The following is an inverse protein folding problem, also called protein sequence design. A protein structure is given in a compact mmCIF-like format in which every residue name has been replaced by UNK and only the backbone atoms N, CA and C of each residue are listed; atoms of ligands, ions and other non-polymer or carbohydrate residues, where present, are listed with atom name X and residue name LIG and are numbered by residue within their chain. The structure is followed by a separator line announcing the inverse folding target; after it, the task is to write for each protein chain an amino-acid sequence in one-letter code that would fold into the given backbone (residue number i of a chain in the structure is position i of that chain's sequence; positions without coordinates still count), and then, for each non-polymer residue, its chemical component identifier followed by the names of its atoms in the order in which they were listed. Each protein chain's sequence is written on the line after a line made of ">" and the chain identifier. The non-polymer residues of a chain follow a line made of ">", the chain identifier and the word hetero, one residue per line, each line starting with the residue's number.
data_IF_395424563508
#
_entry.id   IF_395424563508
#
_cell.length_a   1.000
_cell.length_b   1.000
_cell.length_c   1.000
_cell.angle_alpha   90.00
_cell.angle_beta   90.00
_cell.angle_gamma   90.00
#
_symmetry.space_group_name_H-M   'P 1'
#
loop_
_entity.id
_entity.type
_entity.pdbx_description
1 polymer ?
#
# COMPACT_ATOMS: atom_id res chain seq x y z
N UNK A 1 0.85 -8.01 -6.65
CA UNK A 1 1.85 -7.97 -5.77
C UNK A 1 1.85 -9.35 -6.06
N UNK A 2 2.91 -10.50 -6.93
CA UNK A 2 3.01 -11.59 -6.68
C UNK A 2 3.96 -11.83 -5.42
N UNK A 3 3.49 -12.83 -4.61
CA UNK A 3 3.84 -12.69 -2.77
C UNK A 3 5.28 -13.68 -3.23
N UNK A 4 6.80 -12.68 -3.38
CA UNK A 4 7.95 -13.72 -3.49
C UNK A 4 8.10 -14.04 -2.08
N UNK A 5 7.86 -15.17 -1.80
CA UNK A 5 8.52 -15.87 -0.98
C UNK A 5 9.55 -15.32 -0.17
N UNK A 6 9.67 -15.22 1.63
CA UNK A 6 10.70 -14.55 2.30
C UNK A 6 11.96 -15.06 2.07
N UNK A 7 12.92 -14.58 1.62
CA UNK A 7 14.23 -15.00 1.53
C UNK A 7 14.50 -15.23 3.21
N UNK A 8 15.46 -16.54 3.29
CA UNK A 8 15.71 -16.84 4.74
C UNK A 8 16.42 -15.66 5.46
N UNK A 9 17.25 -14.94 4.23
CA UNK A 9 18.15 -13.86 5.35
C UNK A 9 17.22 -12.90 5.86
N UNK A 10 15.93 -12.27 5.05
CA UNK A 10 15.05 -11.24 5.20
C UNK A 10 14.21 -11.98 6.81
N UNK A 11 13.42 -13.14 7.08
CA UNK A 11 13.35 -13.88 7.91
C UNK A 11 13.96 -13.68 9.36
N UNK A 12 15.74 -13.93 9.08
CA UNK A 12 16.32 -14.38 9.45
C UNK A 12 16.95 -12.61 10.54
N UNK A 13 16.78 -11.48 9.64
CA UNK A 13 16.89 -10.01 10.16
C UNK A 13 15.63 -9.96 10.99
N UNK A 14 14.50 -10.12 10.55
CA UNK A 14 13.13 -10.14 10.99
C UNK A 14 13.55 -10.42 12.89
N UNK A 15 13.94 -11.54 13.20
CA UNK A 15 13.93 -12.64 14.16
C UNK A 15 15.16 -11.67 14.73
N UNK A 16 16.00 -11.27 14.38
CA UNK A 16 17.15 -10.63 14.89
C UNK A 16 16.91 -9.35 15.55
N UNK A 17 16.19 -8.48 14.49
CA UNK A 17 15.11 -7.02 15.08
C UNK A 17 14.72 -7.84 16.17
N UNK A 18 13.46 -8.47 15.87
CA UNK A 18 12.82 -8.68 17.09
C UNK A 18 13.40 -9.42 18.74
N UNK A 19 14.80 -9.74 18.58
CA UNK A 19 15.19 -10.16 20.05
C UNK A 19 15.51 -8.92 20.33
N UNK A 20 16.23 -8.10 19.64
CA UNK A 20 16.95 -6.58 20.18
C UNK A 20 15.94 -5.61 21.19
N UNK A 21 14.77 -5.50 20.37
CA UNK A 21 13.30 -5.06 20.84
C UNK A 21 12.47 -5.90 21.98
N UNK A 22 12.80 -6.72 21.88
CA UNK A 22 12.16 -7.55 23.21
C UNK A 22 13.25 -7.30 24.22
N UNK A 23 14.86 -7.01 24.30
CA UNK A 23 15.68 -7.15 25.63
C UNK A 23 15.61 -5.89 25.84
N UNK A 24 15.17 -4.98 25.00
CA UNK A 24 14.75 -3.40 25.54
C UNK A 24 14.28 -2.85 26.37
N UNK A 25 12.70 -3.70 26.02
CA UNK A 25 11.08 -3.88 26.15
C UNK A 25 11.43 -4.15 27.94
N UNK A 26 11.89 -5.98 28.03
CA UNK A 26 12.09 -6.42 29.14
C UNK A 26 12.65 -5.48 30.32
N UNK A 27 13.79 -4.75 29.93
CA UNK A 27 14.55 -4.15 30.75
C UNK A 27 13.96 -2.41 30.98
N UNK A 28 12.69 -2.14 30.38
CA UNK A 28 11.90 -1.11 30.67
C UNK A 28 13.32 0.32 29.98
N UNK A 29 13.71 -0.24 28.50
CA UNK A 29 14.74 1.06 28.28
C UNK A 29 14.59 2.16 27.94
N UNK A 30 15.02 2.99 28.18
CA UNK A 30 14.80 4.64 27.50
C UNK A 30 14.88 4.78 26.10
N UNK A 31 14.37 6.02 25.99
CA UNK A 31 14.19 6.55 24.58
C UNK A 31 15.40 6.67 23.67
N UNK A 32 16.40 6.81 24.27
CA UNK A 32 17.38 7.05 23.36
C UNK A 32 18.18 5.38 23.59
N UNK A 33 17.82 4.20 24.23
CA UNK A 33 17.80 3.13 23.67
C UNK A 33 17.49 2.37 22.86
N UNK A 34 16.04 2.52 22.80
CA UNK A 34 14.72 2.03 22.19
C UNK A 34 15.68 2.87 20.37
N UNK A 35 15.38 4.53 20.39
CA UNK A 35 16.05 5.01 18.95
C UNK A 35 17.45 4.09 18.71
N UNK A 36 18.52 3.88 18.99
CA UNK A 36 19.53 3.28 18.84
C UNK A 36 19.24 1.64 17.70
N UNK A 37 18.48 1.02 18.90
CA UNK A 37 17.98 -0.46 18.10
C UNK A 37 16.88 0.05 17.05
N UNK A 38 15.93 0.72 16.94
CA UNK A 38 15.12 1.36 15.98
C UNK A 38 15.91 1.69 14.59
N UNK A 39 17.17 2.49 14.79
CA UNK A 39 18.19 3.06 13.89
C UNK A 39 18.96 1.64 13.53
N UNK A 40 19.60 0.14 13.74
CA UNK A 40 20.05 -0.94 13.57
C UNK A 40 18.92 -1.93 12.92
N UNK A 41 17.22 -1.41 13.54
CA UNK A 41 16.47 -2.34 11.89
C UNK A 41 16.26 -1.24 10.71
N UNK A 42 16.06 0.06 10.47
CA UNK A 42 16.40 0.81 9.25
C UNK A 42 17.86 0.45 8.80
N UNK A 43 18.87 -0.35 9.26
CA UNK A 43 20.14 -0.61 8.41
C UNK A 43 19.83 -1.82 8.29
N UNK A 44 19.42 -3.39 9.07
CA UNK A 44 19.34 -4.41 8.97
C UNK A 44 18.34 -5.31 8.28
N UNK A 45 17.17 -4.46 8.04
CA UNK A 45 15.72 -5.00 7.99
C UNK A 45 15.47 -3.89 6.72
N UNK A 46 15.88 -2.78 6.65
CA UNK A 46 14.89 -2.08 5.58
C UNK A 46 16.13 -1.84 4.75
N UNK A 47 17.41 -1.95 5.12
CA UNK A 47 18.70 -1.72 4.10
C UNK A 47 18.68 -0.25 4.22
N UNK A 48 18.92 0.74 4.85
CA UNK A 48 19.30 1.81 4.63
C UNK A 48 20.72 2.20 5.45
N UNK A 49 21.78 3.09 4.39
CA UNK A 49 22.66 3.41 5.17
C UNK A 49 22.54 4.37 6.44
N UNK A 50 22.36 4.20 7.54
CA UNK A 50 21.69 5.19 8.72
C UNK A 50 22.64 6.32 8.70
N UNK A 51 24.07 6.09 8.17
CA UNK A 51 24.78 7.59 8.29
C UNK A 51 23.85 8.48 6.93
N UNK A 52 23.78 7.93 5.98
CA UNK A 52 23.74 8.91 4.67
C UNK A 52 21.88 9.20 4.45
N UNK A 53 21.16 8.41 5.09
CA UNK A 53 19.64 8.31 4.73
C UNK A 53 19.09 8.31 5.40
N UNK A 54 19.33 9.05 6.97
CA UNK A 54 18.57 9.29 7.90
C UNK A 54 19.33 10.41 8.76
N UNK A 55 18.50 11.54 8.71
CA UNK A 55 19.25 12.64 9.35
C UNK A 55 18.24 13.18 11.05
N UNK A 56 19.10 13.12 11.68
CA UNK A 56 18.89 13.77 13.37
C UNK A 56 18.72 15.36 12.92
N UNK A 57 17.61 15.37 14.02
CA UNK A 57 17.18 16.82 14.44
C UNK A 57 17.40 17.81 13.50
N UNK A 58 16.91 17.67 12.55
CA UNK A 58 16.64 19.23 11.72
C UNK A 58 15.33 20.15 12.33
N UNK A 59 16.11 21.39 12.66
CA UNK A 59 15.32 22.21 13.53
C UNK A 59 14.69 22.86 12.45
N UNK A 60 13.03 22.43 12.51
CA UNK A 60 11.71 22.92 11.43
C UNK A 60 11.89 24.75 12.56
N UNK A 61 12.16 25.56 11.70
CA UNK A 61 11.61 26.87 12.26
C UNK A 61 10.24 26.88 11.97
N UNK A 62 9.68 26.48 13.10
CA UNK A 62 7.56 27.11 13.01
C UNK A 62 7.87 28.36 13.80
N UNK A 63 6.67 29.17 13.60
CA UNK A 63 6.48 30.29 14.36
C UNK A 63 5.90 30.26 15.85
N UNK A 64 7.05 29.83 16.91
CA UNK A 64 7.18 30.21 18.10
C UNK A 64 7.70 29.49 18.91
N UNK A 65 7.67 27.93 18.75
CA UNK A 65 8.36 26.65 19.41
C UNK A 65 8.76 26.08 18.24
N UNK A 66 10.16 25.54 18.60
CA UNK A 66 11.01 24.21 17.92
C UNK A 66 10.27 22.59 18.19
N UNK A 67 9.02 22.57 17.72
CA UNK A 67 9.29 20.82 18.00
C UNK A 67 10.13 20.48 17.03
N UNK A 68 10.88 19.13 17.23
CA UNK A 68 11.67 18.45 16.83
C UNK A 68 11.43 16.91 16.36
N UNK A 69 11.36 16.75 15.29
CA UNK A 69 11.04 15.48 14.60
C UNK A 69 12.39 14.58 15.48
N UNK A 70 12.39 13.28 15.58
CA UNK A 70 13.53 12.39 15.90
C UNK A 70 13.92 12.26 14.88
N UNK A 71 13.66 11.59 13.62
CA UNK A 71 14.39 11.48 12.57
C UNK A 71 14.19 11.82 11.14
N UNK A 72 14.36 12.35 10.51
CA UNK A 72 13.87 12.57 8.72
C UNK A 72 14.64 11.33 8.30
N UNK A 73 13.49 10.47 6.97
CA UNK A 73 14.50 9.62 6.14
C UNK A 73 14.38 10.18 4.88
N UNK A 74 16.13 10.16 4.23
CA UNK A 74 15.97 11.07 2.76
C UNK A 74 17.02 10.04 2.37
N UNK A 75 16.77 10.24 0.64
CA UNK A 75 17.90 9.34 -0.11
C UNK A 75 18.63 9.38 -0.33
N UNK A 76 18.67 10.75 -0.34
CA UNK A 76 20.38 11.83 -0.67
C UNK A 76 20.52 12.63 0.57
N UNK A 77 22.31 12.36 0.82
CA UNK A 77 22.38 13.22 1.80
C UNK A 77 22.56 14.81 1.65
N UNK A 78 22.14 15.66 2.80
CA UNK A 78 22.47 16.80 2.66
C UNK A 78 21.29 17.29 3.52
N UNK A 79 22.14 18.78 4.12
CA UNK A 79 20.70 19.37 5.16
C UNK A 79 19.40 19.69 4.76
N UNK A 80 19.82 20.18 2.91
CA UNK A 80 18.73 21.11 2.79
C UNK A 80 17.69 20.16 1.81
N UNK A 81 18.38 18.73 1.69
CA UNK A 81 16.58 17.71 1.09
C UNK A 81 15.39 17.79 1.68
N UNK A 82 14.79 17.20 0.72
CA UNK A 82 13.14 17.32 1.48
C UNK A 82 13.10 15.68 1.62
N UNK A 83 12.74 15.80 3.16
CA UNK A 83 12.52 14.35 3.53
C UNK A 83 10.99 13.55 3.06
N UNK A 84 11.29 12.63 2.73
CA UNK A 84 10.43 11.61 1.95
C UNK A 84 9.93 11.10 3.19
N UNK A 85 10.39 10.87 4.71
CA UNK A 85 9.29 10.46 6.50
C UNK A 85 9.97 11.26 6.98
N UNK A 86 9.11 11.32 7.53
CA UNK A 86 9.28 11.95 8.95
C UNK A 86 9.23 10.74 10.13
N UNK A 87 9.90 10.52 11.30
CA UNK A 87 9.84 9.41 11.86
C UNK A 87 9.95 9.96 13.54
N UNK A 88 8.72 9.64 13.91
CA UNK A 88 8.92 10.38 15.41
C UNK A 88 8.37 8.99 16.19
N UNK A 89 9.64 9.08 17.17
CA UNK A 89 10.18 8.01 18.13
C UNK A 89 9.91 8.05 19.66
N UNK A 90 8.97 7.17 20.24
CA UNK A 90 8.68 7.12 21.76
C UNK A 90 9.85 6.09 22.19
N UNK A 91 9.87 5.85 23.60
CA UNK A 91 9.98 4.87 24.27
C UNK A 91 9.70 3.61 24.70
N UNK A 92 10.42 2.86 24.35
CA UNK A 92 9.44 1.25 23.98
C UNK A 92 8.15 0.55 24.80
N UNK A 93 8.12 1.21 26.08
CA UNK A 93 7.47 0.56 26.94
C UNK A 93 5.88 1.67 27.03
N UNK A 94 5.72 2.82 26.07
CA UNK A 94 4.84 3.71 25.72
C UNK A 94 3.70 3.38 24.68
N UNK A 95 3.02 2.92 24.39
CA UNK A 95 1.72 3.05 23.38
C UNK A 95 1.73 3.83 22.49
N UNK A 96 1.75 3.89 21.43
CA UNK A 96 1.41 4.74 20.33
C UNK A 96 0.35 5.41 20.19
N UNK A 97 -0.31 6.46 21.11
CA UNK A 97 -1.46 7.16 20.75
C UNK A 97 -1.24 8.34 19.62
N UNK A 98 -2.46 8.84 19.02
CA UNK A 98 -3.39 9.96 18.28
C UNK A 98 -2.30 11.14 18.94
N UNK A 99 -1.98 11.42 19.85
CA UNK A 99 -1.13 12.90 20.46
C UNK A 99 0.41 12.53 19.90
N UNK A 100 1.05 11.43 20.16
CA UNK A 100 1.90 11.05 19.60
C UNK A 100 2.34 11.83 17.72
N UNK A 101 0.86 11.65 17.25
CA UNK A 101 1.04 11.82 15.71
C UNK A 101 0.98 13.01 15.43
N UNK A 102 -0.05 14.05 16.65
CA UNK A 102 -0.07 15.20 15.67
C UNK A 102 1.03 16.29 16.34
N UNK A 103 2.18 15.56 17.22
CA UNK A 103 3.19 16.15 17.06
C UNK A 103 4.38 16.24 15.93
N UNK A 104 4.16 15.04 15.01
CA UNK A 104 4.73 15.37 13.88
C UNK A 104 3.77 15.64 12.60
N UNK A 105 2.87 15.76 12.89
CA UNK A 105 1.65 15.98 11.70
C UNK A 105 2.03 17.35 10.95
N UNK A 106 2.19 18.74 11.90
CA UNK A 106 2.59 20.02 12.05
C UNK A 106 3.55 19.83 11.11
N UNK A 107 4.80 19.83 11.20
CA UNK A 107 6.32 19.66 10.12
C UNK A 107 5.85 18.80 9.41
N UNK A 108 5.39 17.77 9.31
CA UNK A 108 4.97 16.86 7.80
C UNK A 108 4.51 17.68 6.86
N UNK A 109 3.31 18.86 7.20
CA UNK A 109 2.95 19.72 6.43
C UNK A 109 3.59 20.59 5.99
N UNK A 110 3.91 21.26 6.42
CA UNK A 110 5.21 22.22 6.65
C UNK A 110 6.11 22.02 5.69
N UNK A 111 7.38 21.05 5.83
CA UNK A 111 7.76 20.68 5.05
C UNK A 111 7.59 19.67 3.50
N UNK A 112 6.44 19.78 3.76
CA UNK A 112 6.04 19.23 2.06
C UNK A 112 5.97 17.62 2.44
N UNK A 113 6.35 16.71 3.67
CA UNK A 113 6.28 15.64 3.55
C UNK A 113 5.09 15.03 3.57
N UNK A 114 5.22 13.91 2.35
CA UNK A 114 3.76 12.80 2.29
C UNK A 114 3.52 12.10 3.65
N UNK A 115 4.40 11.59 4.31
CA UNK A 115 4.81 10.25 4.76
C UNK A 115 4.77 10.66 6.88
N UNK A 116 4.68 10.00 7.19
CA UNK A 116 4.86 9.91 8.51
C UNK A 116 4.96 7.93 9.08
N UNK A 117 5.98 7.92 9.91
CA UNK A 117 6.44 6.94 10.74
C UNK A 117 6.20 7.01 12.08
N UNK A 118 5.42 6.64 12.48
CA UNK A 118 5.16 6.74 14.24
C UNK A 118 5.60 5.25 15.32
N UNK A 119 6.82 5.23 15.52
CA UNK A 119 7.20 4.02 16.28
C UNK A 119 7.52 3.87 17.98
N UNK A 120 7.95 2.92 18.41
CA UNK A 120 8.49 2.21 19.65
C UNK A 120 9.46 1.22 19.25
N UNK A 121 9.48 1.05 18.66
CA UNK A 121 10.74 0.07 18.08
C UNK A 121 9.30 -1.77 17.66
N UNK A 122 8.41 -1.75 19.08
CA UNK A 122 7.38 -2.91 18.93
C UNK A 122 6.11 -2.22 17.97
N UNK A 123 5.97 -1.42 18.58
CA UNK A 123 4.72 -0.63 16.96
C UNK A 123 5.29 -0.02 15.75
N UNK A 124 4.55 -0.21 15.29
CA UNK A 124 5.08 0.82 13.80
C UNK A 124 4.08 0.73 12.93
N UNK A 125 3.46 2.51 12.65
CA UNK A 125 2.66 2.61 12.48
C UNK A 125 2.84 3.94 11.52
N UNK A 126 2.71 3.69 9.90
CA UNK A 126 2.64 4.29 8.91
C UNK A 126 1.09 5.43 8.42
N UNK A 127 1.57 6.68 8.37
CA UNK A 127 0.63 7.41 7.94
C UNK A 127 1.13 8.26 6.53
N UNK A 128 -0.20 8.65 5.65
CA UNK A 128 0.53 8.89 4.74
C UNK A 128 -0.79 11.08 4.69
N UNK A 129 -0.04 11.87 4.93
CA UNK A 129 -0.81 13.28 4.61
C UNK A 129 -1.20 13.26 3.73
N UNK A 130 -2.47 14.12 3.38
CA UNK A 130 -3.19 14.52 2.09
C UNK A 130 -2.91 16.52 2.49
N UNK A 131 -2.40 16.86 1.64
CA UNK A 131 -2.26 18.66 1.69
C UNK A 131 -3.59 19.32 1.27
N UNK A 132 -4.75 18.90 2.20
CA UNK A 132 -5.76 18.94 1.18
C UNK A 132 -6.67 20.69 2.38
N UNK A 133 -7.32 21.11 2.28
CA UNK A 133 -7.49 21.94 2.87
C UNK A 133 -9.22 21.75 3.85
N UNK A 134 -9.17 21.26 5.09
CA UNK A 134 -7.65 21.56 6.04
C UNK A 134 -7.12 19.88 5.77
N UNK A 135 -6.00 19.89 6.28
CA UNK A 135 -5.18 18.54 6.00
C UNK A 135 -5.60 17.60 6.90
N UNK A 136 -5.60 16.37 5.80
CA UNK A 136 -6.25 14.91 6.33
C UNK A 136 -4.62 14.25 6.46
N UNK A 137 -5.06 13.68 7.92
CA UNK A 137 -4.22 12.16 7.81
C UNK A 137 -4.25 10.99 8.00
N UNK A 138 -3.93 9.72 7.24
CA UNK A 138 -5.09 8.60 7.16
C UNK A 138 -3.64 7.37 7.33
N UNK A 139 -4.00 6.31 8.25
CA UNK A 139 -3.00 5.82 8.58
C UNK A 139 -2.58 4.20 6.99
N UNK A 140 -1.71 4.18 6.40
CA UNK A 140 -1.88 3.85 5.43
C UNK A 140 -1.27 2.07 5.99
N UNK A 141 -1.25 1.98 7.11
CA UNK A 141 -0.38 0.14 7.56
C UNK A 141 0.29 0.00 9.19
N UNK A 142 -0.34 -0.67 9.50
CA UNK A 142 -0.02 -1.06 10.96
C UNK A 142 0.84 -2.26 11.55
N UNK A 143 1.79 -2.55 12.03
CA UNK A 143 1.93 -3.81 12.43
C UNK A 143 3.19 -3.79 13.92
N UNK A 144 2.96 -5.30 14.26
CA UNK A 144 3.63 -4.76 15.76
C UNK A 144 4.92 -6.07 15.91
N UNK A 145 6.35 -5.69 15.70
CA UNK A 145 7.38 -6.70 15.43
C UNK A 145 7.30 -7.60 16.47
N UNK A 146 6.70 -7.71 17.72
CA UNK A 146 6.95 -8.57 19.04
C UNK A 146 5.85 -9.56 18.28
N UNK A 147 4.66 -9.43 18.42
CA UNK A 147 3.50 -10.11 18.05
C UNK A 147 3.40 -10.89 17.09
N UNK A 148 3.52 -9.91 15.63
CA UNK A 148 3.29 -10.33 14.38
C UNK A 148 4.19 -11.71 14.06
N UNK A 149 3.69 -12.42 13.03
CA UNK A 149 4.66 -13.58 12.07
C UNK A 149 5.46 -12.68 11.46
N UNK A 150 6.52 -13.78 11.35
CA UNK A 150 7.89 -13.31 11.06
C UNK A 150 7.95 -13.25 9.55
N UNK A 151 6.87 -13.86 8.48
CA UNK A 151 6.46 -13.94 7.34
C UNK A 151 5.62 -12.79 7.11
N UNK A 152 4.60 -12.41 7.91
CA UNK A 152 3.94 -11.33 7.39
C UNK A 152 4.72 -9.89 7.61
N UNK A 153 5.81 -9.74 8.90
CA UNK A 153 6.51 -8.55 9.05
C UNK A 153 7.65 -8.38 7.88
N UNK A 154 8.16 -9.65 7.33
CA UNK A 154 8.77 -9.35 6.05
C UNK A 154 7.91 -8.52 4.55
N UNK A 155 6.91 -8.93 4.93
CA UNK A 155 6.41 -7.87 4.03
C UNK A 155 5.61 -6.63 4.19
N UNK A 156 5.61 -6.67 5.35
CA UNK A 156 5.50 -5.16 5.77
C UNK A 156 6.46 -4.25 6.30
N UNK A 157 7.69 -4.58 6.63
CA UNK A 157 9.12 -4.18 6.39
C UNK A 157 9.53 -3.21 5.62
N UNK A 158 9.08 -4.58 4.22
CA UNK A 158 9.54 -4.68 2.77
C UNK A 158 9.16 -2.83 2.23
N UNK A 159 7.80 -2.58 2.70
CA UNK A 159 6.96 -1.41 2.28
C UNK A 159 7.90 -0.47 2.77
N UNK A 160 8.56 -0.26 3.31
CA UNK A 160 9.56 1.04 4.22
C UNK A 160 10.81 0.48 3.84
N UNK A 161 11.04 -0.51 2.85
CA UNK A 161 12.64 -0.19 2.49
C UNK A 161 12.95 0.42 1.60
N UNK A 162 14.34 0.80 1.67
CA UNK A 162 15.42 1.71 0.83
C UNK A 162 14.84 1.42 -0.64
N UNK A 163 14.91 0.20 -0.97
CA UNK A 163 14.27 -0.23 -2.27
C UNK A 163 13.05 0.05 -3.05
N UNK A 164 12.42 0.03 -1.70
CA UNK A 164 10.87 0.09 -2.28
C UNK A 164 10.59 1.88 -2.31
N UNK A 165 11.24 2.50 -0.98
CA UNK A 165 11.00 3.87 -1.09
C UNK A 165 11.82 4.68 -2.70
N UNK A 166 12.97 4.21 -2.85
CA UNK A 166 13.82 4.95 -4.28
C UNK A 166 12.78 4.41 -5.30
N UNK A 167 12.01 4.00 -5.08
CA UNK A 167 11.07 3.01 -6.67
C UNK A 167 9.74 3.99 -6.53
N UNK A 168 9.06 4.97 -5.43
CA UNK A 168 7.60 5.32 -5.17
C UNK A 168 6.75 4.12 -4.53
N UNK A 169 7.68 3.11 -3.89
CA UNK A 169 6.52 2.45 -3.25
C UNK A 169 5.30 2.75 -2.28
N UNK A 170 5.81 3.28 -1.45
CA UNK A 170 4.92 3.74 -0.60
C UNK A 170 3.73 4.56 -1.66
N UNK A 171 3.87 5.52 -2.58
CA UNK A 171 2.58 6.56 -3.33
C UNK A 171 2.22 5.27 -4.16
N UNK A 172 2.40 4.11 -4.97
CA UNK A 172 2.00 3.42 -5.42
C UNK A 172 0.49 2.34 -4.71
N UNK A 173 1.24 1.91 -3.66
CA UNK A 173 0.38 1.32 -2.20
C UNK A 173 -0.58 2.32 -2.06
N UNK A 174 -0.47 3.74 -1.69
CA UNK A 174 -1.55 4.50 -1.32
C UNK A 174 -2.81 4.66 -2.64
N UNK A 175 -1.88 4.82 -3.98
CA UNK A 175 -2.80 5.18 -5.14
C UNK A 175 -3.26 3.53 -5.42
N UNK A 176 -3.41 2.81 -4.66
CA UNK A 176 -4.19 1.61 -4.53
C UNK A 176 -4.83 1.37 -4.06
N UNK A 177 -4.92 1.94 -2.55
CA UNK A 177 -5.82 2.17 -1.60
C UNK A 177 -6.96 2.99 -1.89
N UNK A 178 -6.41 3.72 -2.70
CA UNK A 178 -7.35 5.06 -2.92
C UNK A 178 -8.32 5.10 -4.30
N UNK A 179 -7.87 3.77 -5.14
CA UNK A 179 -8.42 3.44 -6.62
C UNK A 179 -9.84 2.49 -5.79
N UNK A 180 -9.38 1.98 -4.38
CA UNK A 180 -10.40 0.79 -4.11
C UNK A 180 -10.95 1.76 -2.74
N UNK A 181 -11.15 2.87 -2.61
CA UNK A 181 -11.83 3.48 -1.75
C UNK A 181 -13.62 3.42 -2.18
N UNK A 182 -14.22 3.50 -1.29
CA UNK A 182 -15.76 3.32 -1.97
C UNK A 182 -16.61 4.20 -2.71
N UNK A 183 -16.27 5.04 -2.84
CA UNK A 183 -16.59 6.83 -3.42
C UNK A 183 -16.16 6.26 -5.10
N UNK A 184 -14.79 5.75 -4.90
CA UNK A 184 -13.87 5.14 -6.17
C UNK A 184 -14.58 4.34 -7.35
N UNK A 185 -14.90 3.27 -6.36
CA UNK A 185 -15.31 1.80 -6.53
C UNK A 185 -16.97 2.01 -6.99
N UNK A 186 -17.72 2.83 -5.95
CA UNK A 186 -19.01 3.31 -6.35
C UNK A 186 -19.36 3.98 -7.67
N UNK A 187 -18.45 5.06 -7.61
CA UNK A 187 -18.62 5.98 -8.70
C UNK A 187 -18.25 5.13 -10.15
N UNK A 188 -17.22 4.14 -10.17
CA UNK A 188 -16.81 3.35 -11.42
C UNK A 188 -18.40 1.97 -11.71
N UNK A 189 -18.66 1.91 -10.41
CA UNK A 189 -20.02 0.50 -10.63
C UNK A 189 -20.96 1.32 -11.28
N UNK A 190 -21.32 2.86 -11.53
CA UNK A 190 -22.40 3.49 -11.96
C UNK A 190 -22.35 4.07 -13.05
N UNK A 191 -20.99 4.21 -13.78
CA UNK A 191 -20.93 4.72 -14.92
C UNK A 191 -21.65 4.04 -16.01
N UNK A 192 -21.88 4.72 -17.59
CA UNK A 192 -23.22 4.55 -18.34
C UNK A 192 -22.90 3.26 -19.14
N UNK A 193 -21.49 2.95 -18.75
CA UNK A 193 -21.09 1.17 -19.56
C UNK A 193 -21.51 0.17 -19.00
N UNK A 194 -21.18 0.69 -17.39
CA UNK A 194 -21.36 -0.79 -16.43
C UNK A 194 -22.54 -0.84 -16.18
N UNK A 195 -23.68 0.72 -15.95
CA UNK A 195 -25.09 0.35 -15.88
C UNK A 195 -25.40 -0.93 -17.04
N UNK A 196 -25.35 -0.12 -18.17
CA UNK A 196 -25.58 -1.14 -19.35
C UNK A 196 -25.02 -2.40 -19.96
N UNK A 197 -24.01 -2.47 -19.34
CA UNK A 197 -23.38 -4.03 -19.01
C UNK A 197 -24.23 -4.76 -17.65
N UNK A 198 -24.64 -3.95 -16.42
CA UNK A 198 -25.66 -4.83 -15.89
C UNK A 198 -26.65 -4.95 -16.21
N UNK A 199 -27.69 -3.87 -16.61
CA UNK A 199 -28.55 -4.32 -17.45
C UNK A 199 -28.81 -5.03 -18.36
N UNK A 200 -27.84 -5.24 -19.35
CA UNK A 200 -27.83 -6.46 -20.40
C UNK A 200 -27.55 -7.78 -19.60
N UNK A 201 -27.15 -8.07 -18.62
CA UNK A 201 -27.06 -9.15 -18.10
C UNK A 201 -27.90 -9.27 -17.26
N UNK A 202 -28.52 -8.85 -16.31
CA UNK A 202 -30.13 -8.92 -15.96
C UNK A 202 -31.20 -9.42 -16.64
N UNK A 203 -30.91 -8.89 -18.05
CA UNK A 203 -32.00 -9.15 -18.95
C UNK A 203 -31.80 -9.96 -19.67
N UNK A 204 -30.89 -10.86 -19.64
CA UNK A 204 -30.26 -11.93 -20.07
C UNK A 204 -30.50 -12.98 -19.53
N UNK A 205 -30.38 -13.35 -18.05
CA UNK A 205 -30.68 -14.50 -17.22
C UNK A 205 -32.10 -14.18 -16.88
N UNK A 206 -32.95 -12.81 -16.89
CA UNK A 206 -34.38 -12.84 -16.24
C UNK A 206 -35.27 -12.33 -17.48
N UNK A 207 -34.82 -12.40 -18.25
CA UNK A 207 -35.79 -11.94 -19.49
C UNK A 207 -36.53 -10.34 -18.92
N UNK A 208 -36.10 -9.59 -17.59
CA UNK A 208 -36.28 -8.70 -17.24
C UNK A 208 -35.83 -7.40 -18.04
N UNK A 209 -36.44 -6.24 -18.50
CA UNK A 209 -35.94 -5.18 -18.42
C UNK A 209 -36.01 -4.31 -17.51
N UNK A 210 -34.34 -3.78 -17.21
CA UNK A 210 -34.79 -2.62 -15.83
C UNK A 210 -33.77 -1.66 -16.88
N UNK A 211 -34.30 0.01 -16.54
CA UNK A 211 -33.50 1.06 -17.00
C UNK A 211 -32.86 1.56 -15.76
N UNK A 212 -31.45 2.87 -16.50
CA UNK A 212 -30.78 2.95 -15.31
C UNK A 212 -30.69 3.40 -14.24
N UNK A 213 -31.97 4.51 -13.94
CA UNK A 213 -32.45 4.65 -12.51
C UNK A 213 -32.98 3.28 -11.53
N UNK A 214 -33.80 2.67 -12.14
CA UNK A 214 -33.89 1.21 -11.12
C UNK A 214 -32.48 0.53 -10.95
N UNK A 215 -31.67 0.52 -11.99
CA UNK A 215 -30.44 -0.53 -12.14
C UNK A 215 -29.22 0.04 -10.59
N UNK A 216 -29.51 1.64 -10.59
CA UNK A 216 -28.90 2.67 -9.81
C UNK A 216 -29.54 2.15 -8.41
N UNK A 217 -30.78 2.55 -8.24
CA UNK A 217 -31.44 2.38 -6.72
C UNK A 217 -30.98 0.93 -6.59
N UNK A 218 -31.63 -0.19 -7.36
CA UNK A 218 -31.05 -1.13 -7.22
C UNK A 218 -29.43 -1.56 -6.29
N UNK A 219 -28.58 -0.88 -6.84
CA UNK A 219 -27.59 -1.23 -6.45
C UNK A 219 -26.66 -0.95 -5.17
N UNK A 220 -27.81 0.86 -4.44
CA UNK A 220 -27.71 1.55 -3.86
C UNK A 220 -28.30 0.73 -2.53
N UNK A 221 -28.77 0.06 -3.03
CA UNK A 221 -29.67 -1.12 -1.91
C UNK A 221 -28.67 -2.26 -1.39
N UNK A 222 -27.60 -2.60 -2.15
CA UNK A 222 -26.47 -3.50 -1.92
C UNK A 222 -25.63 -2.49 -0.72
N UNK A 223 -25.79 -1.79 -0.10
CA UNK A 223 -25.01 -0.83 0.49
C UNK A 223 -25.22 -1.49 1.78
N UNK A 224 -25.14 -2.65 2.88
CA UNK A 224 -25.78 -3.19 3.54
C UNK A 224 -25.35 -4.28 4.24
N UNK A 225 -25.03 -5.03 5.10
CA UNK A 225 -24.81 -6.13 5.78
C UNK A 225 -25.25 -7.45 4.97
N UNK A 226 -26.65 -7.50 4.54
CA UNK A 226 -27.37 -8.36 3.73
C UNK A 226 -26.59 -8.68 2.74
N UNK A 227 -26.43 -7.50 1.93
CA UNK A 227 -25.61 -7.60 0.54
C UNK A 227 -24.18 -8.59 0.82
N UNK A 228 -23.57 -7.83 1.49
CA UNK A 228 -21.86 -8.16 2.14
C UNK A 228 -22.24 -9.82 2.40
N UNK A 229 -23.13 -10.13 3.22
CA UNK A 229 -23.07 -11.78 3.64
C UNK A 229 -23.97 -12.16 2.39
N UNK A 230 -24.48 -11.85 1.13
CA UNK A 230 -24.56 -12.53 -0.42
C UNK A 230 -24.01 -12.80 -0.93
N UNK A 231 -23.02 -11.56 -0.79
CA UNK A 231 -21.66 -11.41 -1.58
C UNK A 231 -20.24 -12.64 -1.01
N UNK A 232 -20.35 -12.99 -0.20
CA UNK A 232 -19.42 -13.67 0.59
C UNK A 232 -19.56 -15.37 0.00
N UNK A 233 -20.46 -15.40 -0.27
CA UNK A 233 -21.00 -17.08 -1.47
C UNK A 233 -20.75 -16.73 -2.46
N UNK A 234 -20.26 -15.63 -3.31
CA UNK A 234 -20.03 -15.73 -4.79
C UNK A 234 -19.07 -15.49 -5.12
N UNK A 235 -18.37 -16.19 -5.77
CA UNK A 235 -16.92 -16.78 -6.27
C UNK A 235 -16.36 -15.76 -7.30
N UNK A 236 -15.24 -15.03 -7.31
CA UNK A 236 -14.89 -14.47 -8.69
C UNK A 236 -15.10 -15.12 -9.62
N UNK A 237 -15.20 -14.78 -10.67
CA UNK A 237 -15.20 -15.46 -11.90
C UNK A 237 -13.83 -15.42 -12.04
N UNK A 238 -13.41 -16.82 -12.73
CA UNK A 238 -12.27 -17.07 -13.77
C UNK A 238 -12.71 -16.88 -14.94
N UNK A 239 -11.45 -16.27 -15.14
CA UNK A 239 -11.46 -16.00 -17.00
C UNK A 239 -11.05 -17.22 -17.72
N UNK A 240 -12.08 -17.99 -18.43
CA UNK A 240 -12.00 -19.31 -19.13
C UNK A 240 -10.96 -18.93 -20.24
N UNK A 241 -9.53 -19.90 -19.83
CA UNK A 241 -8.85 -20.05 -20.84
C UNK A 241 -9.00 -20.70 -21.99
N UNK A 242 -9.25 -19.58 -23.40
CA UNK A 242 -9.76 -20.12 -24.51
C UNK A 242 -8.53 -20.78 -25.23
N UNK A 243 -8.53 -22.08 -24.82
CA UNK A 243 -8.09 -23.06 -25.81
C UNK A 243 -8.52 -22.78 -27.00
N UNK A 244 -7.00 -22.14 -28.20
CA UNK A 244 -6.76 -22.05 -29.55
C UNK A 244 -7.18 -23.61 -30.06
N UNK A 245 -8.61 -24.18 -30.55
CA UNK A 245 -8.19 -25.19 -31.67
C UNK A 245 -7.43 -24.72 -32.32
N UNK A 246 -6.40 -25.88 -32.99
CA UNK A 246 -5.89 -25.60 -34.19
C UNK A 246 -6.58 -25.94 -34.69
N UNK A 247 -6.46 -24.94 -36.32
CA UNK A 247 -7.10 -25.06 -37.91
C UNK A 247 -6.11 -26.24 -38.32
N UNK A 248 -7.23 -27.37 -38.70
CA UNK A 248 -6.95 -28.75 -39.61
C UNK A 248 -6.81 -28.20 -41.09
N UNK A 249 -5.35 -28.21 -41.62
CA UNK A 249 -5.42 -28.11 -42.88
C UNK A 249 -6.76 -28.39 -43.85
N UNK A 250 -6.84 -27.90 -44.69
CA UNK A 250 -8.26 -27.96 -45.28
C UNK A 250 -7.13 -27.99 -47.24
N UNK A 251 -7.17 -29.65 -47.34
CA UNK A 251 -6.81 -29.62 -48.77
C UNK A 251 -7.46 -28.63 -49.64
N UNK A 252 -6.31 -28.25 -50.63
CA UNK A 252 -6.63 -27.26 -51.89
C UNK A 252 -7.22 -28.31 -53.11
N UNK A 253 -8.02 -27.52 -53.67
CA UNK A 253 -8.51 -28.42 -54.96
C UNK A 253 -7.84 -27.98 -55.72
N UNK A 254 -7.30 -28.93 -56.94
CA UNK A 254 -6.87 -28.50 -57.88
C UNK A 254 -7.80 -27.68 -59.04
N UNK A 255 -7.45 -26.40 -59.29
CA UNK A 255 -7.73 -25.70 -60.45
C UNK A 255 -6.54 -25.08 -61.59
N UNK A 256 -7.27 -26.11 -63.13
CA UNK A 256 -6.58 -26.06 -63.98
C UNK A 256 -7.38 -24.85 -64.45
N UNK A 257 -6.32 -23.41 -64.94
CA UNK A 257 -6.25 -22.81 -66.27
C UNK A 257 -5.36 -23.07 -67.03
N UNK A 258 -5.64 -22.63 -68.48
CA UNK A 258 -5.53 -22.66 -69.94
C UNK A 258 -4.24 -21.79 -70.36
N UNK A 259 -4.20 -22.26 -71.51
CA UNK A 259 -2.82 -21.73 -72.37
C UNK A 259 -3.53 -22.21 -73.73
N UNK A 260 -3.96 -20.56 -74.20
CA UNK A 260 -4.11 -20.14 -75.38
C UNK A 260 -3.62 -21.09 -76.70
N UNK A 261 -4.26 -21.27 -77.72
CA UNK A 261 -3.14 -21.18 -79.04
C UNK A 261 -3.41 -20.05 -79.85
N UNK A 262 -2.42 -19.90 -80.90
CA UNK A 262 -2.67 -19.84 -82.17
C UNK A 262 -1.79 -20.35 -83.52
N UNK A 263 -2.02 -20.80 -84.35
CA UNK A 263 -1.93 -20.98 -85.74
C UNK A 263 -0.34 -22.02 -85.93
#
# INVERSE_FOLDING_TARGET
>A
MVKVKPSKEQRKAIRDARKIIQEVFEMDGNEAETRRRVERIFGSVMGYDVLKHLSRERAVQGAGEVEHVDFTMQLEPGPDVQPIMMVELKRVGIELAKKHLKQVTSYAIDAGCEWILLTNGREWKVYHVEFDQPPKVEMLDAWNLLEDKTDELVGKFEILSYRSIKRGGLSKIWTRVKVLAPDTLLAAIVTEDSLRTIRRNLRKDTGILVNDEEAYRGISRLLNEAAAKAMSSIKVPQRVKRTRKAKTDKEEPTSEQEGTFPE
#
